data_IF_295847853093
#
_entry.id   IF_295847853093
#
_cell.length_a   1.000
_cell.length_b   1.000
_cell.length_c   1.000
_cell.angle_alpha   90.00
_cell.angle_beta   90.00
_cell.angle_gamma   90.00
#
_symmetry.space_group_name_H-M   'P 1'
#
loop_
_entity.id
_entity.type
_entity.pdbx_description
1 polymer ?
#
# COMPACT_ATOMS: atom_id res chain seq x y z
N UNK A 1 4.44 12.36 18.15
CA UNK A 1 3.78 12.96 16.39
C UNK A 1 4.17 11.54 15.72
N UNK A 2 3.53 11.40 14.50
CA UNK A 2 3.41 9.88 13.59
C UNK A 2 4.28 10.23 12.32
N UNK A 3 4.79 11.17 12.27
CA UNK A 3 5.56 11.44 10.82
C UNK A 3 6.31 10.11 10.66
N UNK A 4 7.24 9.59 11.41
CA UNK A 4 7.65 8.20 10.83
C UNK A 4 6.90 7.30 9.79
N UNK A 5 5.90 7.28 10.14
CA UNK A 5 4.75 6.23 9.68
C UNK A 5 4.97 6.25 8.23
N UNK A 6 5.28 7.35 7.26
CA UNK A 6 4.99 8.11 6.49
C UNK A 6 6.23 7.31 5.89
N UNK A 7 7.01 7.53 6.51
CA UNK A 7 8.32 7.11 6.07
C UNK A 7 8.31 5.79 5.81
N UNK A 8 7.77 4.86 6.83
CA UNK A 8 7.77 3.40 6.68
C UNK A 8 6.84 3.11 5.75
N UNK A 9 5.69 3.96 5.47
CA UNK A 9 4.59 3.72 4.66
C UNK A 9 5.81 3.67 2.79
N UNK A 10 6.58 4.85 2.56
CA UNK A 10 6.77 5.44 1.56
C UNK A 10 8.45 4.06 1.06
N UNK A 11 9.00 4.05 2.32
CA UNK A 11 9.85 2.43 2.37
C UNK A 11 9.49 1.32 1.88
N UNK A 12 8.10 0.48 2.78
CA UNK A 12 7.09 -0.62 2.22
C UNK A 12 6.84 -0.19 0.51
N UNK A 13 6.24 0.50 0.09
CA UNK A 13 5.70 1.13 -1.54
C UNK A 13 7.12 0.87 -2.03
N UNK A 14 8.09 1.51 -1.66
CA UNK A 14 9.21 0.94 -2.80
C UNK A 14 10.04 0.25 -2.61
N UNK A 15 10.01 -0.63 -1.60
CA UNK A 15 10.40 -2.42 -1.79
C UNK A 15 9.98 -2.84 -2.37
N UNK A 16 8.08 -3.05 -2.36
CA UNK A 16 7.42 -3.91 -2.96
C UNK A 16 7.25 -3.37 -4.62
N UNK A 17 7.50 -2.42 -4.85
CA UNK A 17 7.09 -2.05 -5.99
C UNK A 17 8.56 -2.23 -7.06
N UNK A 18 9.24 -2.09 -6.34
CA UNK A 18 11.26 -2.38 -6.58
C UNK A 18 11.21 -4.24 -7.05
N UNK A 19 10.58 -4.50 -6.16
CA UNK A 19 10.16 -6.23 -6.34
C UNK A 19 9.35 -7.00 -7.12
N UNK A 20 8.49 -6.23 -7.15
CA UNK A 20 7.22 -6.54 -7.98
C UNK A 20 6.89 -6.16 -9.21
N UNK A 21 7.91 -5.22 -9.66
CA UNK A 21 7.80 -3.94 -10.68
C UNK A 21 6.46 -3.51 -10.85
N UNK A 22 5.94 -3.37 -10.31
CA UNK A 22 4.30 -3.21 -9.91
C UNK A 22 3.92 -1.76 -8.72
N UNK A 23 3.52 -0.64 -9.43
CA UNK A 23 3.30 0.34 -8.17
C UNK A 23 1.95 0.33 -7.44
N UNK A 24 0.98 -0.28 -7.97
CA UNK A 24 -0.23 -0.95 -7.33
C UNK A 24 -0.16 -1.60 -6.40
N UNK A 25 0.54 -3.34 -6.48
CA UNK A 25 0.85 -4.14 -5.32
C UNK A 25 1.68 -2.97 -4.07
N UNK A 26 2.82 -2.17 -4.31
CA UNK A 26 3.28 -1.27 -3.44
C UNK A 26 2.23 -0.54 -2.70
N UNK A 27 1.32 -0.09 -3.04
CA UNK A 27 0.38 0.62 -2.74
C UNK A 27 -0.83 -0.20 -1.80
N UNK A 28 -0.85 -1.26 -2.08
CA UNK A 28 -1.62 -2.04 -1.84
C UNK A 28 -1.09 -2.83 -0.20
N UNK A 29 0.41 -3.19 -0.34
CA UNK A 29 0.97 -3.63 1.25
C UNK A 29 1.41 -2.62 1.92
N UNK A 30 1.65 -1.12 1.42
CA UNK A 30 1.75 -0.15 2.28
C UNK A 30 0.49 0.21 3.03
N UNK A 31 -0.89 0.29 2.16
CA UNK A 31 -1.83 0.53 2.71
C UNK A 31 -2.46 -0.61 4.15
N UNK A 32 -2.11 -1.63 3.64
CA UNK A 32 -2.20 -2.91 4.74
C UNK A 32 -1.50 -2.68 5.80
N UNK A 33 -0.39 -2.52 5.75
CA UNK A 33 0.92 -2.83 6.97
C UNK A 33 1.22 -2.03 7.78
N UNK A 34 0.38 -0.51 6.93
CA UNK A 34 0.74 0.88 8.40
C UNK A 34 -0.14 0.46 9.33
N UNK A 35 -1.16 0.70 9.21
CA UNK A 35 -2.36 0.36 10.51
C UNK A 35 -1.55 -0.91 11.48
N UNK A 36 -1.25 -1.78 11.07
CA UNK A 36 -0.83 -2.89 11.78
C UNK A 36 0.15 -2.32 12.53
N UNK A 37 1.54 -1.31 11.84
CA UNK A 37 2.39 -0.59 12.48
C UNK A 37 1.69 -0.03 13.39
N UNK A 38 1.15 1.24 13.16
CA UNK A 38 0.71 2.06 13.60
C UNK A 38 -0.24 1.58 15.03
N UNK A 39 -0.89 0.99 15.21
CA UNK A 39 -1.34 -0.16 16.38
C UNK A 39 -0.60 -0.68 17.19
N UNK A 40 0.65 -1.25 16.41
CA UNK A 40 1.89 -1.52 17.60
C UNK A 40 2.75 -0.83 18.32
N UNK A 41 2.58 0.52 17.72
CA UNK A 41 3.13 1.62 18.17
C UNK A 41 2.29 2.47 19.27
N UNK A 42 1.26 2.00 19.87
CA UNK A 42 -0.01 2.07 20.35
C UNK A 42 -0.43 3.83 19.70
N UNK A 43 -0.56 3.97 18.69
CA UNK A 43 -1.18 4.92 18.01
C UNK A 43 -2.69 4.86 17.36
N UNK A 44 -3.20 4.30 18.45
CA UNK A 44 -4.58 4.31 18.05
C UNK A 44 -5.66 4.66 17.19
N UNK A 45 -5.44 5.88 17.33
CA UNK A 45 -6.42 7.38 16.63
C UNK A 45 -6.01 7.15 15.36
N UNK A 46 -4.69 7.12 14.84
CA UNK A 46 -4.27 6.97 13.57
C UNK A 46 -4.20 5.25 13.18
N UNK A 47 -4.47 4.30 13.73
CA UNK A 47 -4.09 3.03 13.28
C UNK A 47 -5.77 3.32 12.89
N UNK A 48 -6.52 3.72 13.23
CA UNK A 48 -8.12 3.60 12.72
C UNK A 48 -8.55 4.42 11.36
N UNK A 49 -7.81 5.12 11.08
CA UNK A 49 -7.75 6.27 10.54
C UNK A 49 -6.91 5.84 9.30
N UNK A 50 -5.88 5.10 9.33
CA UNK A 50 -4.99 4.39 8.59
C UNK A 50 -6.36 3.14 7.76
N UNK A 51 -6.62 2.38 8.89
CA UNK A 51 -7.36 1.15 8.46
C UNK A 51 -8.53 1.66 7.89
N UNK A 52 -9.27 2.63 7.78
CA UNK A 52 -10.45 3.56 6.97
C UNK A 52 -9.89 3.76 5.44
N UNK A 53 -8.74 4.43 5.44
CA UNK A 53 -8.25 4.68 4.20
C UNK A 53 -7.48 3.51 3.25
N UNK A 54 -7.03 2.56 4.16
CA UNK A 54 -6.69 1.36 3.79
C UNK A 54 -8.29 0.33 2.78
N UNK A 55 -9.70 0.14 4.01
CA UNK A 55 -10.36 0.05 2.89
C UNK A 55 -10.52 0.96 1.90
N UNK A 56 -10.66 2.10 1.96
CA UNK A 56 -10.92 3.29 0.48
C UNK A 56 -10.09 2.65 -0.58
N UNK A 57 -8.53 2.95 -0.36
CA UNK A 57 -7.21 2.48 -1.05
C UNK A 57 -7.57 0.96 -1.98
N UNK A 58 -8.02 -0.30 -1.20
CA UNK A 58 -8.41 -1.58 -1.64
C UNK A 58 -10.38 -1.47 -2.52
N UNK A 59 -10.24 -0.40 -1.99
CA UNK A 59 -11.85 -0.61 -3.07
C UNK A 59 -11.80 0.26 -3.98
N UNK A 60 -11.17 0.92 -4.20
CA UNK A 60 -10.25 1.96 -5.04
C UNK A 60 -9.75 1.43 -6.28
N UNK A 61 -8.59 0.68 -5.95
CA UNK A 61 -7.65 -0.63 -6.01
C UNK A 61 -8.69 -1.85 -6.85
N UNK A 62 -10.28 -2.32 -6.71
CA UNK A 62 -10.11 -3.15 -7.06
C UNK A 62 -10.03 -3.80 -8.68
N UNK A 63 -10.05 -2.86 -9.89
CA UNK A 63 -9.41 -2.66 -10.72
C UNK A 63 -8.31 -3.49 -11.02
N UNK A 64 -7.42 -2.61 -10.39
CA UNK A 64 -6.19 -3.15 -10.36
C UNK A 64 -5.60 -4.17 -9.69
N UNK A 65 -6.10 -5.02 -8.69
CA UNK A 65 -6.16 -6.00 -8.21
C UNK A 65 -6.41 -7.05 -9.22
N UNK A 66 -8.14 -6.82 -9.99
CA UNK A 66 -8.27 -7.84 -11.32
C UNK A 66 -7.24 -7.76 -12.26
N UNK A 67 -6.28 -6.82 -12.70
CA UNK A 67 -5.71 -6.74 -13.42
C UNK A 67 -4.25 -7.48 -12.72
N UNK A 68 -3.89 -7.72 -11.77
CA UNK A 68 -3.07 -8.38 -10.96
C UNK A 68 -3.40 -9.63 -11.43
N UNK A 69 -4.42 -9.78 -11.09
CA UNK A 69 -4.92 -11.51 -10.73
C UNK A 69 -4.55 -12.13 -11.76
N UNK A 70 -5.58 -11.10 -13.23
CA UNK A 70 -4.89 -11.65 -14.42
C UNK A 70 -3.56 -11.80 -15.20
N UNK A 71 -2.76 -10.76 -14.75
CA UNK A 71 -1.63 -10.72 -14.82
C UNK A 71 -1.26 -9.72 -15.85
N UNK A 72 -2.39 -8.75 -16.30
CA UNK A 72 -2.37 -7.70 -17.17
C UNK A 72 -1.96 -6.72 -16.73
N UNK A 73 -1.51 -6.54 -15.34
CA UNK A 73 -0.85 -5.24 -14.49
C UNK A 73 0.18 -4.71 -15.45
N UNK A 74 -0.05 -3.13 -16.23
CA UNK A 74 1.84 -3.15 -16.28
C UNK A 74 2.82 -3.07 -15.46
N UNK A 75 3.55 -3.21 -15.82
CA UNK A 75 4.83 -3.11 -14.82
C UNK A 75 5.62 -1.93 -15.01
N UNK A 76 6.02 -1.48 -14.57
CA UNK A 76 6.63 0.25 -13.71
C UNK A 76 8.05 -0.66 -15.43
N UNK A 77 8.42 0.45 -16.27
CA UNK A 77 9.06 0.35 -17.34
C UNK A 77 8.40 -0.72 -18.21
N UNK A 78 7.55 -1.41 -18.35
CA UNK A 78 7.21 -1.35 -19.95
C UNK A 78 6.44 -0.50 -20.59
N UNK A 79 7.34 -0.25 -21.37
CA UNK A 79 6.91 0.78 -22.67
C UNK A 79 5.77 -0.20 -23.56
N UNK A 80 4.94 0.96 -23.87
CA UNK A 80 3.88 0.10 -24.85
C UNK A 80 4.28 -0.28 -26.23
#
# INVERSE_FOLDING_TARGET
TAWPLGFMAGGIWLAIAFLTRMSSMGALWAAGVIPLIALYRGYTNVAYMCAFLAIVIYIRHGENIKRILKGTESKIGQKK
#
